data_IF_396405660554
#
_entry.id   IF_396405660554
#
_cell.length_a   1.000
_cell.length_b   1.000
_cell.length_c   1.000
_cell.angle_alpha   90.00
_cell.angle_beta   90.00
_cell.angle_gamma   90.00
#
_symmetry.space_group_name_H-M   'P 1'
#
loop_
_entity.id
_entity.type
_entity.pdbx_description
1 polymer ?
#
# COMPACT_ATOMS: atom_id res chain seq x y z
N UNK A 1 27.83 12.06 -9.68
CA UNK A 1 26.91 10.94 -9.87
C UNK A 1 27.99 9.96 -9.19
N UNK A 2 29.03 9.78 -8.51
CA UNK A 2 29.17 8.09 -8.32
C UNK A 2 28.61 7.69 -7.10
N UNK A 3 28.33 8.40 -6.07
CA UNK A 3 27.65 8.49 -5.21
C UNK A 3 26.25 7.90 -5.03
N UNK A 4 25.09 8.35 -5.59
CA UNK A 4 24.24 7.87 -5.90
C UNK A 4 23.68 6.44 -5.53
N UNK A 5 23.23 6.40 -4.06
CA UNK A 5 22.70 4.82 -3.48
C UNK A 5 23.84 4.20 -2.82
N UNK A 6 24.89 4.30 -3.16
CA UNK A 6 26.27 3.10 -2.11
C UNK A 6 25.77 3.28 -1.03
N UNK A 7 25.17 4.27 -0.28
CA UNK A 7 24.27 3.82 1.59
C UNK A 7 23.13 3.17 1.13
N UNK A 8 22.71 2.33 -0.17
CA UNK A 8 21.69 1.33 -0.15
C UNK A 8 22.62 0.01 -0.26
N UNK A 9 23.24 0.20 -1.43
CA UNK A 9 24.10 -1.00 -1.29
C UNK A 9 24.54 -1.44 -0.06
N UNK A 10 25.82 -1.06 0.89
CA UNK A 10 26.23 -0.90 1.65
C UNK A 10 24.83 -1.85 2.69
N UNK A 11 23.51 -1.40 3.31
CA UNK A 11 22.70 -1.74 4.14
C UNK A 11 22.56 -2.63 3.22
N UNK A 12 22.11 -3.47 2.22
CA UNK A 12 21.65 -4.63 1.26
C UNK A 12 22.72 -5.63 1.97
N UNK A 13 23.73 -5.41 1.33
CA UNK A 13 25.42 -6.65 1.96
C UNK A 13 25.00 -6.86 3.40
N UNK A 14 24.69 -5.75 3.76
CA UNK A 14 24.80 -6.08 5.72
C UNK A 14 24.04 -6.71 6.06
N UNK A 15 22.66 -6.29 4.96
CA UNK A 15 20.99 -7.06 5.52
C UNK A 15 21.26 -8.59 5.13
N UNK A 16 21.91 -8.59 3.82
CA UNK A 16 21.92 -9.86 3.44
C UNK A 16 23.32 -11.04 4.36
N UNK A 17 24.28 -10.23 4.42
CA UNK A 17 25.14 -10.77 5.31
C UNK A 17 24.64 -11.86 6.72
N UNK A 18 23.60 -10.52 7.78
CA UNK A 18 22.63 -11.30 8.77
C UNK A 18 21.80 -12.42 7.97
N UNK A 19 20.88 -12.40 7.01
CA UNK A 19 20.05 -13.31 6.46
C UNK A 19 21.00 -14.44 6.45
N UNK A 20 21.89 -14.75 5.93
CA UNK A 20 22.90 -15.85 5.45
C UNK A 20 23.12 -16.87 6.60
N UNK A 21 24.26 -15.87 7.89
CA UNK A 21 24.44 -15.77 8.87
C UNK A 21 23.26 -16.75 9.74
N UNK A 22 22.03 -15.83 9.60
CA UNK A 22 20.78 -16.48 10.91
C UNK A 22 20.45 -18.21 10.03
N UNK A 23 20.69 -18.04 9.03
CA UNK A 23 20.08 -19.27 8.01
C UNK A 23 21.59 -20.44 8.32
N UNK A 24 22.32 -20.29 8.15
CA UNK A 24 23.28 -20.97 8.31
C UNK A 24 23.28 -21.71 9.91
N UNK A 25 23.08 -20.53 10.53
CA UNK A 25 22.51 -20.94 12.21
C UNK A 25 22.19 -21.95 12.83
N UNK A 26 21.14 -22.00 12.08
CA UNK A 26 19.71 -22.48 12.07
C UNK A 26 19.79 -23.96 11.23
N UNK A 27 20.34 -24.03 10.38
CA UNK A 27 20.60 -25.01 9.11
C UNK A 27 21.31 -26.18 10.48
N UNK A 28 22.75 -25.45 10.49
CA UNK A 28 23.57 -26.39 11.24
C UNK A 28 23.41 -26.51 12.77
N UNK A 29 22.55 -25.87 13.30
CA UNK A 29 22.66 -26.19 14.85
C UNK A 29 21.14 -26.11 15.36
N UNK A 30 20.01 -26.14 14.23
CA UNK A 30 18.70 -25.86 14.28
C UNK A 30 18.31 -25.31 15.74
N UNK A 31 18.49 -25.20 17.04
CA UNK A 31 18.01 -23.72 18.12
C UNK A 31 19.27 -24.12 18.93
N UNK A 32 20.49 -23.02 18.37
CA UNK A 32 21.48 -22.50 19.71
C UNK A 32 20.56 -22.63 21.01
N UNK A 33 21.86 -22.81 21.71
CA UNK A 33 21.07 -22.78 23.28
C UNK A 33 21.35 -20.82 24.19
N UNK A 34 22.04 -20.35 23.07
CA UNK A 34 21.93 -18.88 23.70
C UNK A 34 20.30 -18.09 23.07
N UNK A 35 19.74 -19.17 21.89
CA UNK A 35 18.24 -18.42 21.43
C UNK A 35 17.39 -19.07 22.07
N UNK A 36 17.39 -20.00 22.27
CA UNK A 36 16.53 -21.09 23.74
C UNK A 36 16.60 -20.12 24.90
N UNK A 37 18.08 -19.71 25.69
CA UNK A 37 17.79 -19.06 26.69
C UNK A 37 17.38 -17.59 26.59
N UNK A 38 17.39 -17.03 25.51
CA UNK A 38 16.80 -15.51 25.45
C UNK A 38 15.16 -16.25 25.31
N UNK A 39 14.60 -17.00 24.53
CA UNK A 39 13.54 -17.45 24.27
C UNK A 39 12.36 -17.44 25.34
N UNK A 40 13.10 -17.96 26.62
CA UNK A 40 13.24 -18.64 28.00
C UNK A 40 12.58 -17.37 28.82
N UNK A 41 13.33 -16.76 28.88
CA UNK A 41 13.61 -15.31 29.49
C UNK A 41 12.79 -14.40 29.33
N UNK A 42 12.84 -14.08 27.67
CA UNK A 42 11.20 -13.77 27.17
C UNK A 42 9.75 -13.79 27.86
N UNK A 43 9.54 -14.89 27.81
CA UNK A 43 8.46 -15.38 27.80
C UNK A 43 8.16 -15.95 29.09
N UNK A 44 8.66 -16.22 29.73
CA UNK A 44 8.65 -16.06 31.27
C UNK A 44 8.64 -14.48 32.16
N UNK A 45 9.21 -13.66 31.18
CA UNK A 45 8.74 -12.74 31.72
C UNK A 45 7.27 -11.51 31.25
N UNK A 46 6.38 -12.19 30.42
CA UNK A 46 5.90 -11.60 29.83
C UNK A 46 5.02 -12.93 29.50
N UNK A 47 4.10 -13.37 30.50
CA UNK A 47 3.09 -14.26 30.40
C UNK A 47 1.80 -14.23 29.82
N UNK A 48 1.31 -12.87 29.82
CA UNK A 48 -0.13 -12.63 28.95
C UNK A 48 0.34 -12.14 27.33
N UNK A 49 -0.38 -13.35 26.28
CA UNK A 49 -0.11 -12.84 25.26
C UNK A 49 -1.15 -12.27 24.37
N UNK A 50 -2.49 -11.99 24.93
CA UNK A 50 -3.52 -11.95 24.61
C UNK A 50 -3.64 -10.34 23.95
N UNK A 51 -2.92 -9.61 24.39
CA UNK A 51 -2.48 -7.92 23.91
C UNK A 51 -1.37 -8.11 22.13
N UNK A 52 -0.70 -8.92 22.27
CA UNK A 52 0.28 -9.24 21.43
C UNK A 52 -0.58 -9.83 20.19
N UNK A 53 -1.38 -10.75 20.88
CA UNK A 53 -2.12 -11.18 19.49
C UNK A 53 -3.05 -9.71 18.16
N UNK A 54 -3.56 -9.01 18.83
CA UNK A 54 -3.58 -7.58 18.93
C UNK A 54 -2.16 -6.95 17.71
N UNK A 55 -1.18 -6.77 18.25
CA UNK A 55 -0.24 -5.90 18.40
C UNK A 55 0.10 -7.04 17.07
N UNK A 56 0.46 -8.02 16.98
CA UNK A 56 0.83 -8.71 15.40
C UNK A 56 0.37 -8.67 14.30
N UNK A 57 -0.94 -8.34 14.26
CA UNK A 57 -1.90 -7.43 12.94
C UNK A 57 -0.83 -6.53 12.33
N UNK A 58 0.00 -5.55 12.84
CA UNK A 58 0.76 -4.81 12.25
C UNK A 58 1.60 -5.22 11.31
N UNK A 59 1.93 -6.49 11.50
CA UNK A 59 2.82 -7.33 10.68
C UNK A 59 2.08 -8.29 9.50
N UNK A 60 1.02 -8.25 10.05
CA UNK A 60 -0.04 -9.10 8.79
C UNK A 60 -0.41 -8.65 7.82
N UNK A 61 -0.56 -9.22 6.84
CA UNK A 61 -1.08 -8.88 5.47
C UNK A 61 -2.00 -8.35 4.75
N UNK A 62 -3.69 -8.91 6.39
CA UNK A 62 -4.96 -8.13 6.39
C UNK A 62 -4.61 -7.00 6.95
N UNK A 63 -3.61 -6.16 7.80
CA UNK A 63 -3.31 -5.09 7.91
C UNK A 63 -2.65 -4.33 6.45
N UNK A 64 -1.17 -4.75 6.23
CA UNK A 64 -0.12 -4.30 5.45
C UNK A 64 -0.63 -4.07 4.07
N UNK A 65 -1.73 -4.66 3.54
CA UNK A 65 -2.40 -4.94 2.20
C UNK A 65 -2.97 -3.43 1.64
N UNK A 66 -4.38 -3.35 2.70
CA UNK A 66 -5.03 -2.53 3.18
C UNK A 66 -3.71 -0.85 3.26
N UNK A 67 -3.36 -1.05 3.97
CA UNK A 67 -2.35 0.14 3.94
C UNK A 67 -1.33 0.30 3.10
N UNK A 68 -1.46 -0.82 2.51
CA UNK A 68 -0.04 -0.50 1.16
C UNK A 68 -0.93 0.28 -0.26
N UNK A 69 -2.53 -0.58 -0.43
CA UNK A 69 -3.25 -0.12 -1.48
C UNK A 69 -3.63 1.15 -1.05
N UNK A 70 -3.57 2.05 0.43
CA UNK A 70 -4.30 3.08 0.76
C UNK A 70 -2.86 3.94 0.65
N UNK A 71 -1.47 3.77 0.49
CA UNK A 71 -0.27 4.35 0.47
C UNK A 71 0.11 4.70 -0.41
N UNK A 72 -0.28 3.46 -1.60
CA UNK A 72 -0.30 3.44 -3.19
C UNK A 72 -1.07 4.72 -3.96
N UNK A 73 -2.75 4.67 -3.27
CA UNK A 73 -3.79 5.24 -3.79
C UNK A 73 -3.21 6.85 -3.15
N UNK A 74 -3.21 7.05 -2.29
CA UNK A 74 -2.25 8.14 -1.66
C UNK A 74 -1.06 8.95 -1.58
N UNK A 75 -0.14 8.19 -2.72
CA UNK A 75 0.97 9.16 -2.50
C UNK A 75 1.18 10.22 -4.18
N UNK A 76 1.55 11.12 -3.97
CA UNK A 76 1.75 11.89 -4.89
C UNK A 76 1.59 11.79 -6.61
N UNK A 77 1.29 12.40 -7.36
CA UNK A 77 1.55 12.17 -8.77
C UNK A 77 2.82 12.00 -9.23
N UNK A 78 3.58 12.60 -8.78
CA UNK A 78 5.05 12.12 -8.80
C UNK A 78 5.80 10.79 -8.09
N UNK A 79 5.08 10.03 -7.01
CA UNK A 79 4.75 8.64 -6.37
C UNK A 79 4.17 7.68 -7.04
N UNK A 80 3.36 8.24 -7.65
CA UNK A 80 2.45 7.12 -8.53
C UNK A 80 3.13 6.83 -9.91
N UNK A 81 4.35 7.61 -9.84
CA UNK A 81 5.45 6.87 -10.76
C UNK A 81 6.11 5.53 -10.58
N UNK A 82 5.76 5.43 -9.00
CA UNK A 82 7.08 4.37 -8.43
C UNK A 82 6.49 3.49 -7.34
N UNK A 83 5.03 3.67 -7.31
CA UNK A 83 4.06 2.22 -6.84
C UNK A 83 4.42 0.67 -7.17
N UNK A 84 4.77 0.74 -8.19
CA UNK A 84 5.05 -1.06 -8.96
C UNK A 84 6.31 -1.02 -7.89
N UNK A 85 7.02 -0.26 -7.37
CA UNK A 85 8.22 -0.96 -6.73
C UNK A 85 8.37 -0.88 -5.04
N UNK A 86 7.02 -0.99 -5.03
CA UNK A 86 6.45 -1.10 -3.85
C UNK A 86 5.84 -2.69 -3.94
N UNK A 87 4.97 -2.60 -4.79
CA UNK A 87 4.70 -4.07 -5.45
C UNK A 87 5.66 -5.02 -5.04
N UNK A 88 6.35 -4.64 -6.33
CA UNK A 88 7.46 -5.98 -6.40
C UNK A 88 8.49 -5.85 -5.31
N UNK A 89 8.97 -4.83 -4.01
CA UNK A 89 9.36 -5.25 -2.91
C UNK A 89 8.97 -6.42 -2.29
N UNK A 90 6.95 -6.37 -2.02
CA UNK A 90 6.34 -6.94 -1.09
C UNK A 90 6.41 -8.26 -1.88
N UNK A 91 6.24 -8.55 -3.02
CA UNK A 91 6.30 -9.88 -4.15
C UNK A 91 7.68 -10.46 -3.54
N UNK A 92 8.38 -9.73 -3.65
CA UNK A 92 9.62 -10.08 -3.62
C UNK A 92 10.35 -10.82 -2.46
N UNK A 93 9.73 -9.85 -1.54
CA UNK A 93 10.03 -10.36 -0.01
C UNK A 93 9.12 -11.91 0.62
N UNK A 94 7.43 -11.67 0.02
CA UNK A 94 7.16 -13.14 0.00
C UNK A 94 7.28 -13.93 -0.54
N UNK A 95 7.95 -13.87 -1.57
CA UNK A 95 8.68 -15.05 -2.69
C UNK A 95 9.82 -15.51 -2.14
N UNK A 96 10.67 -14.94 -1.25
CA UNK A 96 12.13 -14.72 -0.45
C UNK A 96 12.00 -15.93 0.41
N UNK A 97 10.81 -15.33 1.76
CA UNK A 97 10.19 -16.39 2.68
C UNK A 97 9.40 -17.33 2.64
N UNK A 98 9.22 -17.82 1.87
CA UNK A 98 8.65 -18.81 1.05
C UNK A 98 9.75 -19.91 0.83
N UNK A 99 10.45 -19.34 0.07
CA UNK A 99 11.90 -20.54 -0.75
C UNK A 99 12.63 -20.27 0.52
N UNK A 100 12.74 -19.38 1.74
CA UNK A 100 13.80 -19.68 2.65
C UNK A 100 12.88 -20.59 3.87
N UNK A 101 11.56 -20.87 3.52
CA UNK A 101 10.85 -21.71 4.62
C UNK A 101 11.10 -22.96 3.98
N UNK A 102 11.09 -23.55 2.72
CA UNK A 102 10.66 -24.65 2.30
C UNK A 102 12.52 -25.16 2.30
N UNK A 103 13.33 -24.23 1.58
CA UNK A 103 14.75 -24.54 1.85
C UNK A 103 15.49 -25.14 3.43
N UNK A 104 14.69 -24.74 4.36
CA UNK A 104 15.44 -24.37 5.80
C UNK A 104 14.89 -25.64 6.66
N UNK A 105 13.33 -25.61 6.43
CA UNK A 105 13.02 -26.53 6.77
C UNK A 105 12.49 -26.76 8.47
N UNK A 106 13.08 -25.39 8.85
CA UNK A 106 13.10 -25.52 10.51
C UNK A 106 11.35 -25.11 11.16
N UNK A 107 11.25 -26.11 12.46
CA UNK A 107 10.67 -26.31 12.90
C UNK A 107 10.10 -25.22 13.72
N UNK A 108 8.83 -24.57 14.49
CA UNK A 108 8.45 -23.98 15.28
C UNK A 108 8.67 -23.88 16.57
N UNK A 109 8.92 -23.72 17.86
CA UNK A 109 8.72 -24.00 18.88
C UNK A 109 7.72 -24.86 19.49
N UNK A 110 6.15 -24.83 18.84
CA UNK A 110 4.85 -25.91 19.02
C UNK A 110 5.02 -26.36 18.02
N UNK A 111 6.18 -26.46 16.82
CA UNK A 111 5.95 -27.91 16.18
C UNK A 111 5.54 -28.12 14.44
N UNK A 112 4.01 -27.54 14.62
CA UNK A 112 3.00 -27.77 13.78
C UNK A 112 3.11 -27.12 12.54
N UNK A 113 4.31 -26.14 12.37
CA UNK A 113 4.15 -24.84 11.02
C UNK A 113 5.86 -24.52 11.23
N UNK A 114 5.94 -24.43 9.35
CA UNK A 114 7.66 -24.12 9.03
C UNK A 114 8.17 -22.40 9.87
N UNK A 115 8.99 -22.09 10.47
CA UNK A 115 9.25 -21.25 11.41
C UNK A 115 10.04 -20.30 10.51
N UNK A 116 11.39 -20.56 10.59
CA UNK A 116 12.24 -19.72 9.41
C UNK A 116 11.95 -19.33 8.06
N UNK A 117 12.25 -17.99 7.84
CA UNK A 117 11.96 -16.81 8.32
C UNK A 117 10.23 -16.47 8.87
N UNK A 118 10.88 -15.59 9.78
CA UNK A 118 9.47 -15.13 10.16
C UNK A 118 8.44 -14.01 9.01
N UNK A 119 7.75 -14.57 8.14
CA UNK A 119 6.74 -13.97 7.12
C UNK A 119 6.71 -12.25 7.95
N UNK A 120 6.13 -12.37 9.55
CA UNK A 120 5.04 -11.02 9.46
C UNK A 120 6.60 -10.00 9.82
N UNK A 121 7.49 -10.25 10.19
CA UNK A 121 8.49 -9.35 9.96
C UNK A 121 9.08 -8.77 9.16
N UNK A 122 9.42 -9.98 8.40
CA UNK A 122 9.95 -9.68 7.06
C UNK A 122 8.73 -8.59 6.12
N UNK A 123 7.52 -8.78 6.34
CA UNK A 123 7.06 -7.61 5.61
C UNK A 123 6.47 -6.80 6.18
N UNK A 124 6.56 -6.47 7.68
CA UNK A 124 6.88 -5.66 8.50
C UNK A 124 8.10 -4.34 8.10
N UNK A 125 9.30 -5.26 7.74
CA UNK A 125 10.74 -4.88 8.02
C UNK A 125 10.44 -4.07 6.60
N UNK A 126 9.98 -4.77 5.54
CA UNK A 126 10.00 -4.32 4.12
C UNK A 126 8.61 -2.65 3.79
N UNK A 127 8.00 -3.30 4.65
CA UNK A 127 6.90 -2.33 4.47
C UNK A 127 7.09 -0.81 4.93
N UNK A 128 7.29 -0.79 6.16
CA UNK A 128 7.61 0.28 7.74
C UNK A 128 8.72 0.96 6.45
N UNK A 129 9.84 0.30 6.18
CA UNK A 129 11.20 1.12 5.74
C UNK A 129 10.68 1.68 4.19
N UNK A 130 9.93 1.00 3.55
CA UNK A 130 9.85 1.37 2.28
C UNK A 130 8.68 2.62 2.34
N UNK A 131 7.92 2.93 3.52
CA UNK A 131 7.13 3.99 3.65
C UNK A 131 8.15 4.86 3.70
N UNK A 132 8.58 5.38 4.79
CA UNK A 132 9.94 5.94 5.24
C UNK A 132 10.81 6.46 3.96
N UNK A 133 11.30 5.61 3.19
CA UNK A 133 12.35 6.17 1.81
C UNK A 133 11.09 6.58 0.98
N UNK A 134 10.02 6.51 0.76
CA UNK A 134 8.86 7.39 -0.13
C UNK A 134 9.00 8.74 0.55
N UNK A 135 9.14 9.35 2.03
CA UNK A 135 9.01 10.17 2.81
C UNK A 135 10.28 10.83 2.92
N UNK A 136 11.43 10.21 2.64
CA UNK A 136 12.60 11.23 2.66
C UNK A 136 13.42 12.48 2.36
N UNK A 137 12.55 12.54 0.99
CA UNK A 137 12.97 13.60 0.03
C UNK A 137 11.89 14.87 0.69
N UNK A 138 10.65 15.06 1.11
CA UNK A 138 9.69 15.80 1.37
C UNK A 138 9.78 16.06 3.10
N UNK A 139 10.08 15.51 4.11
CA UNK A 139 9.82 16.01 5.38
C UNK A 139 10.99 16.35 5.76
N UNK A 140 11.30 17.65 7.18
CA UNK A 140 12.31 17.55 7.85
C UNK A 140 13.07 16.53 8.31
N UNK A 141 14.04 16.89 8.47
CA UNK A 141 15.14 16.07 8.82
C UNK A 141 15.05 15.51 10.40
N UNK A 142 14.31 16.26 11.10
CA UNK A 142 14.38 15.37 12.29
C UNK A 142 12.73 14.58 12.41
N UNK A 143 11.97 15.03 11.42
CA UNK A 143 10.51 14.24 10.88
C UNK A 143 10.86 12.73 10.60
N UNK A 144 11.95 12.65 9.44
CA UNK A 144 12.30 11.51 8.64
C UNK A 144 13.00 10.97 10.03
N UNK A 145 14.40 11.36 10.93
CA UNK A 145 14.69 10.71 12.22
C UNK A 145 13.72 9.73 12.50
N UNK A 146 12.37 10.69 12.81
CA UNK A 146 11.04 10.24 14.00
C UNK A 146 10.48 8.71 13.14
N UNK A 147 9.88 9.35 11.92
CA UNK A 147 9.88 8.19 10.70
C UNK A 147 10.29 6.77 11.14
N UNK A 148 11.87 6.91 11.00
CA UNK A 148 12.81 5.35 10.72
C UNK A 148 12.85 4.97 11.75
N UNK A 149 12.79 5.86 13.31
CA UNK A 149 12.78 5.25 14.80
C UNK A 149 11.04 4.66 14.62
N UNK A 150 10.14 5.11 14.73
CA UNK A 150 9.04 4.71 14.81
C UNK A 150 9.09 3.49 13.99
N UNK A 151 9.21 3.23 12.52
CA UNK A 151 9.83 2.35 11.43
C UNK A 151 10.49 1.07 12.34
N UNK A 152 11.03 1.25 13.00
CA UNK A 152 12.35 0.25 14.05
C UNK A 152 11.50 -0.43 14.79
N UNK A 153 11.00 0.54 15.94
CA UNK A 153 9.96 -0.06 16.90
C UNK A 153 8.85 -0.60 16.77
N UNK A 154 8.25 -0.37 15.21
CA UNK A 154 6.67 -1.26 15.05
C UNK A 154 7.42 -2.08 14.55
N UNK A 155 8.88 -2.59 13.57
CA UNK A 155 9.08 -3.74 13.54
C UNK A 155 9.71 -4.58 14.37
N UNK A 156 10.51 -4.08 15.56
CA UNK A 156 10.79 -4.97 16.94
C UNK A 156 9.32 -5.31 17.39
N UNK A 157 8.81 -4.42 18.24
CA UNK A 157 7.04 -4.96 18.70
C UNK A 157 6.73 -5.57 17.96
N UNK A 158 6.30 -6.00 16.26
CA UNK A 158 5.81 -7.01 15.53
C UNK A 158 6.73 -8.31 15.81
N UNK A 159 8.41 -8.42 15.92
CA UNK A 159 9.05 -9.39 16.23
C UNK A 159 9.03 -9.44 17.39
N UNK A 160 8.85 -9.32 18.40
CA UNK A 160 9.01 -9.77 19.59
C UNK A 160 7.56 -10.09 20.15
N UNK A 161 6.33 -9.84 19.18
CA UNK A 161 4.96 -10.19 19.36
C UNK A 161 5.14 -11.93 18.99
N UNK A 162 5.75 -12.35 17.99
CA UNK A 162 5.78 -13.29 17.49
C UNK A 162 6.42 -14.27 18.36
N UNK A 163 7.26 -14.00 18.78
CA UNK A 163 7.92 -14.78 20.16
C UNK A 163 7.18 -14.87 21.47
N UNK A 164 6.75 -14.00 22.04
CA UNK A 164 5.58 -13.99 22.54
C UNK A 164 4.92 -14.58 22.80
N UNK A 165 4.16 -14.75 21.36
CA UNK A 165 2.83 -15.17 20.94
C UNK A 165 3.72 -16.89 20.76
N UNK A 166 5.06 -17.09 21.04
CA UNK A 166 5.30 -18.67 20.78
C UNK A 166 5.03 -19.31 19.05
N UNK A 167 5.43 -18.51 18.74
CA UNK A 167 4.95 -18.90 17.08
C UNK A 167 6.56 -19.01 16.28
N UNK A 168 7.57 -18.12 16.67
CA UNK A 168 8.78 -18.21 16.09
C UNK A 168 9.76 -18.29 17.03
N UNK A 169 10.77 -18.56 16.41
CA UNK A 169 12.43 -18.43 17.31
C UNK A 169 13.10 -17.23 17.06
N UNK A 170 13.68 -16.38 17.96
CA UNK A 170 14.59 -15.47 17.76
C UNK A 170 15.36 -15.16 16.17
N UNK A 171 15.86 -15.98 16.07
CA UNK A 171 16.88 -16.02 14.41
C UNK A 171 15.75 -15.83 13.33
N UNK A 172 14.68 -16.34 13.68
CA UNK A 172 13.35 -16.86 12.81
C UNK A 172 13.33 -15.33 12.06
N UNK A 173 12.85 -14.74 13.83
CA UNK A 173 12.22 -12.39 13.54
C UNK A 173 13.74 -12.12 12.74
N UNK A 174 14.87 -12.66 13.31
CA UNK A 174 16.04 -11.69 13.10
C UNK A 174 16.16 -12.03 11.46
N UNK A 175 16.31 -13.30 10.78
CA UNK A 175 16.53 -13.27 9.42
C UNK A 175 15.36 -12.66 8.71
N UNK A 176 14.58 -12.70 9.26
CA UNK A 176 12.74 -12.01 8.20
C UNK A 176 13.01 -10.94 8.31
N UNK A 177 13.61 -9.65 9.43
CA UNK A 177 14.35 -8.54 9.64
C UNK A 177 14.58 -8.33 7.83
N UNK A 178 16.08 -9.55 8.49
CA UNK A 178 17.22 -8.86 7.48
C UNK A 178 16.37 -9.08 5.66
N UNK A 179 15.65 -10.02 5.38
CA UNK A 179 15.41 -10.25 4.40
C UNK A 179 14.23 -9.14 3.82
N UNK A 180 13.55 -8.24 4.28
CA UNK A 180 12.81 -7.27 4.62
C UNK A 180 13.71 -6.08 4.56
N UNK A 181 14.69 -5.49 5.06
CA UNK A 181 15.69 -4.91 5.05
C UNK A 181 16.71 -4.69 3.83
N UNK A 182 16.83 -6.11 3.30
CA UNK A 182 17.71 -6.53 1.92
C UNK A 182 16.99 -5.87 0.73
N UNK A 183 15.60 -6.46 0.66
CA UNK A 183 15.09 -6.21 -0.35
C UNK A 183 14.42 -4.84 -0.50
N UNK A 184 13.95 -3.96 0.73
CA UNK A 184 14.02 -2.67 0.75
C UNK A 184 15.48 -1.71 -0.31
N UNK A 185 16.33 -2.18 0.07
CA UNK A 185 18.35 -1.90 0.27
C UNK A 185 18.43 -2.00 -1.19
N UNK A 186 17.64 -2.68 -1.75
CA UNK A 186 17.99 -3.55 -2.86
C UNK A 186 17.52 -2.75 -3.65
N UNK A 187 15.80 -2.21 -3.86
CA UNK A 187 14.88 -1.32 -4.24
C UNK A 187 15.40 0.14 -4.32
N UNK A 188 15.75 0.55 -3.49
CA UNK A 188 16.29 1.79 -3.38
C UNK A 188 17.35 2.32 -3.84
N UNK A 189 18.33 1.70 -3.81
CA UNK A 189 19.60 1.30 -4.53
C UNK A 189 19.63 1.67 -6.08
N UNK A 190 18.70 0.82 -6.31
CA UNK A 190 18.08 0.86 -7.82
C UNK A 190 17.50 2.35 -8.54
N UNK A 191 16.48 2.23 -7.44
CA UNK A 191 15.78 3.73 -7.60
C UNK A 191 16.52 5.27 -7.74
N UNK A 192 17.59 5.31 -6.86
CA UNK A 192 18.18 6.35 -6.84
C UNK A 192 19.65 6.60 -7.51
N UNK A 193 19.27 5.19 -8.42
CA UNK A 193 20.56 5.34 -9.76
C UNK A 193 19.52 5.98 -11.05
N UNK A 194 18.31 6.06 -11.16
CA UNK A 194 17.65 6.34 -11.84
C UNK A 194 16.60 7.15 -11.87
N UNK A 195 17.00 8.70 -11.24
CA UNK A 195 16.03 9.48 -10.80
C UNK A 195 14.81 9.96 -11.81
N UNK A 196 13.96 10.14 -11.69
CA UNK A 196 12.89 11.18 -12.48
C UNK A 196 12.75 12.55 -11.56
N UNK A 197 12.70 13.40 -12.96
CA UNK A 197 12.40 14.68 -12.44
C UNK A 197 10.63 14.90 -12.37
N UNK A 198 10.26 15.93 -11.08
CA UNK A 198 9.08 16.22 -11.01
C UNK A 198 9.25 17.86 -10.96
N UNK A 199 7.64 17.78 -12.18
CA UNK A 199 7.54 19.18 -12.66
C UNK A 199 5.95 19.39 -12.03
N UNK A 200 6.49 20.56 -11.09
CA UNK A 200 5.44 21.19 -10.77
C UNK A 200 4.84 22.05 -11.53
N UNK A 201 3.81 22.51 -12.08
CA UNK A 201 3.11 23.91 -13.21
C UNK A 201 3.69 24.53 -12.66
N UNK A 202 4.38 25.89 -13.32
CA UNK A 202 4.47 26.79 -13.40
C UNK A 202 3.19 27.76 -12.38
N UNK A 203 2.02 27.49 -13.31
CA UNK A 203 0.75 28.07 -13.16
C UNK A 203 0.47 28.41 -11.60
N UNK A 204 0.63 27.47 -10.32
CA UNK A 204 -0.04 27.36 -9.29
C UNK A 204 0.61 28.62 -8.41
N UNK A 205 -0.09 29.96 -8.14
CA UNK A 205 0.43 30.64 -7.54
C UNK A 205 0.94 30.71 -6.21
N UNK A 206 2.00 31.36 -6.10
CA UNK A 206 2.92 31.17 -4.52
C UNK A 206 2.31 31.38 -3.27
N UNK A 207 1.47 30.80 -2.61
CA UNK A 207 0.43 30.80 -1.72
C UNK A 207 0.20 29.66 -0.59
N UNK A 208 -0.80 29.36 0.11
CA UNK A 208 -1.33 28.40 0.98
C UNK A 208 -1.73 27.53 0.24
N UNK A 209 -2.67 27.72 -1.06
CA UNK A 209 -2.79 26.90 -2.06
C UNK A 209 -2.06 25.93 -2.48
N UNK A 210 -0.67 26.43 -3.26
CA UNK A 210 0.48 26.00 -3.71
C UNK A 210 0.70 24.57 -2.68
N UNK A 211 0.86 25.59 -1.50
CA UNK A 211 1.07 24.09 -0.12
C UNK A 211 0.37 23.50 -0.09
N UNK A 212 -1.44 23.60 -0.05
CA UNK A 212 -2.00 22.57 -0.10
C UNK A 212 -2.35 21.58 -1.28
N UNK A 213 -1.79 22.19 -2.95
CA UNK A 213 -2.14 21.56 -3.94
C UNK A 213 -0.61 20.10 -3.43
N UNK A 214 0.74 20.79 -2.84
CA UNK A 214 1.79 20.00 -2.69
C UNK A 214 1.42 18.98 -1.70
N UNK A 215 0.61 19.17 -0.64
CA UNK A 215 0.35 18.20 0.08
C UNK A 215 -0.91 18.04 0.25
N UNK A 216 -1.72 17.89 -0.96
CA UNK A 216 -3.11 17.25 -1.16
C UNK A 216 -3.35 15.78 -0.59
N UNK A 217 -2.47 15.18 -1.19
CA UNK A 217 -2.15 13.82 -0.89
C UNK A 217 -2.02 13.68 0.71
N UNK A 218 -1.30 14.45 1.11
CA UNK A 218 -0.98 14.14 2.72
C UNK A 218 -2.01 14.73 3.74
N UNK A 219 -2.43 15.69 3.30
CA UNK A 219 -3.70 15.63 4.70
C UNK A 219 -4.83 14.78 4.65
N UNK A 220 -5.18 14.16 3.88
CA UNK A 220 -6.11 13.07 4.07
C UNK A 220 -5.25 12.19 5.00
N UNK A 221 -4.24 11.99 5.17
CA UNK A 221 -3.63 10.96 6.38
C UNK A 221 -3.50 11.60 7.97
N UNK A 222 -3.79 12.73 7.78
CA UNK A 222 -3.95 13.36 9.16
C UNK A 222 -5.20 12.85 9.59
N UNK A 223 -6.50 13.17 8.56
CA UNK A 223 -7.65 12.51 8.78
C UNK A 223 -7.47 10.73 9.19
N UNK A 224 -6.96 10.21 8.87
CA UNK A 224 -6.58 9.12 9.32
C UNK A 224 -6.22 8.38 10.51
N UNK A 225 -5.54 9.02 11.28
CA UNK A 225 -5.09 9.19 12.15
C UNK A 225 -6.20 8.89 13.26
N UNK A 226 -7.47 9.62 12.96
CA UNK A 226 -8.74 9.72 13.70
C UNK A 226 -9.24 7.98 13.65
N UNK A 227 -8.99 7.56 12.35
CA UNK A 227 -9.28 5.69 12.20
C UNK A 227 -8.73 4.59 12.95
N UNK A 228 -8.07 5.16 13.51
CA UNK A 228 -6.72 4.42 14.33
C UNK A 228 -6.92 4.72 15.83
N UNK A 229 -7.60 6.17 16.04
CA UNK A 229 -8.00 6.99 17.65
C UNK A 229 -9.06 6.32 17.69
N UNK A 230 -10.26 6.70 16.63
CA UNK A 230 -11.61 5.98 17.21
C UNK A 230 -12.04 4.57 17.31
N UNK A 231 -12.50 4.44 18.38
CA UNK A 231 -12.95 2.46 18.12
C UNK A 231 -13.70 2.46 17.22
N UNK A 232 -13.69 1.02 16.66
CA UNK A 232 -14.79 0.82 15.82
C UNK A 232 -16.16 1.23 16.19
N UNK A 233 -17.16 1.31 15.28
CA UNK A 233 -18.74 0.93 15.96
C UNK A 233 -18.70 -0.67 16.20
N UNK A 234 -18.72 -1.24 17.20
CA UNK A 234 -18.42 -2.48 17.64
C UNK A 234 -20.07 -2.90 16.98
N UNK A 235 -19.90 -3.84 16.35
CA UNK A 235 -21.27 -4.69 15.84
C UNK A 235 -20.63 -6.38 15.02
N UNK A 236 -19.57 -6.67 15.37
CA UNK A 236 -18.51 -7.19 14.52
C UNK A 236 -19.26 -8.70 15.27
N UNK A 237 -20.00 -9.29 14.17
CA UNK A 237 -20.32 -10.91 13.99
C UNK A 237 -21.62 -10.61 13.95
N UNK A 238 -22.18 -9.64 13.64
CA UNK A 238 -23.80 -9.24 13.37
C UNK A 238 -24.00 -9.49 11.69
N UNK A 239 -25.12 -9.76 11.52
CA UNK A 239 -25.73 -9.42 9.71
C UNK A 239 -25.41 -8.37 9.66
N UNK A 240 -25.36 -7.51 9.83
CA UNK A 240 -25.19 -5.94 9.48
C UNK A 240 -23.45 -5.67 9.19
N UNK A 241 -22.53 -6.65 9.74
CA UNK A 241 -21.07 -6.29 9.47
C UNK A 241 -20.61 -6.85 7.75
N UNK A 242 -21.34 -7.41 8.09
CA UNK A 242 -21.06 -8.51 6.23
C UNK A 242 -21.65 -7.50 4.98
N UNK A 243 -23.09 -6.61 5.69
CA UNK A 243 -23.34 -5.89 4.43
C UNK A 243 -22.23 -4.37 4.47
N UNK A 244 -21.68 -4.16 5.23
CA UNK A 244 -20.72 -2.46 5.62
C UNK A 244 -19.47 -3.33 4.66
N UNK A 245 -19.07 -4.91 4.91
CA UNK A 245 -17.86 -5.33 4.20
C UNK A 245 -18.63 -5.44 2.42
N UNK A 246 -19.30 -5.64 2.35
CA UNK A 246 -19.92 -5.62 1.19
C UNK A 246 -20.19 -4.37 0.15
N UNK A 247 -20.37 -3.70 1.06
CA UNK A 247 -21.29 -2.58 0.21
C UNK A 247 -19.63 -1.55 0.21
N UNK A 248 -18.92 -1.80 1.40
CA UNK A 248 -17.55 -0.70 1.00
C UNK A 248 -16.70 -1.72 0.59
N UNK A 249 -16.82 -2.79 -0.02
CA UNK A 249 -16.37 -3.87 -0.99
C UNK A 249 -16.77 -3.53 -2.25
N UNK A 250 -17.72 -3.37 -2.61
CA UNK A 250 -18.54 -2.59 -4.15
C UNK A 250 -18.12 -1.53 -4.27
N UNK A 251 -18.36 -0.32 -2.91
CA UNK A 251 -17.81 0.91 -3.53
C UNK A 251 -16.17 0.88 -3.46
N UNK A 252 -14.75 0.43 -2.98
CA UNK A 252 -13.96 0.39 -3.08
C UNK A 252 -13.22 -0.46 -4.22
N UNK A 253 -13.77 -1.27 -4.72
CA UNK A 253 -13.56 -1.86 -6.02
C UNK A 253 -14.37 -1.17 -7.10
N UNK A 254 -15.82 -0.21 -7.04
CA UNK A 254 -16.09 0.66 -8.10
C UNK A 254 -14.90 1.59 -8.31
N UNK A 255 -14.61 2.47 -7.05
CA UNK A 255 -13.70 3.36 -6.85
C UNK A 255 -11.89 2.97 -7.96
N UNK A 256 -11.91 1.95 -7.38
CA UNK A 256 -10.47 1.17 -8.19
C UNK A 256 -10.59 0.82 -9.67
N UNK A 257 -11.80 1.07 -9.66
CA UNK A 257 -12.65 0.23 -11.27
C UNK A 257 -12.13 1.99 -12.23
N UNK A 258 -13.16 2.67 -11.61
CA UNK A 258 -13.23 4.17 -12.44
C UNK A 258 -11.65 4.72 -12.71
N UNK A 259 -11.23 4.00 -11.28
CA UNK A 259 -9.29 4.43 -11.53
C UNK A 259 -8.57 4.18 -12.52
N UNK A 260 -8.87 2.90 -12.68
CA UNK A 260 -8.14 2.57 -13.76
C UNK A 260 -8.60 2.50 -15.10
N UNK A 261 -9.93 3.03 -15.30
CA UNK A 261 -10.55 2.97 -16.49
C UNK A 261 -10.01 4.76 -17.23
N UNK A 262 -9.78 5.49 -15.97
CA UNK A 262 -9.10 6.69 -16.22
C UNK A 262 -8.06 6.99 -16.25
N UNK A 263 -7.41 6.30 -15.85
CA UNK A 263 -5.88 6.01 -16.74
C UNK A 263 -5.62 5.09 -17.68
N UNK A 264 -6.50 3.97 -18.05
CA UNK A 264 -6.27 3.75 -19.21
C UNK A 264 -6.50 4.87 -20.81
N UNK A 265 -7.81 5.74 -20.80
CA UNK A 265 -7.87 6.79 -21.13
C UNK A 265 -6.38 7.83 -21.52
N UNK A 266 -6.01 7.85 -20.16
CA UNK A 266 -4.76 9.11 -20.54
C UNK A 266 -3.52 8.43 -21.52
N UNK A 267 -3.46 8.87 -22.63
CA UNK A 267 -2.30 9.04 -24.00
C UNK A 267 -1.43 7.97 -22.83
N UNK A 268 -1.05 6.74 -23.97
CA UNK A 268 -0.18 5.37 -23.66
C UNK A 268 1.16 5.57 -23.73
N UNK A 269 1.68 6.56 -24.47
CA UNK A 269 2.74 7.06 -24.04
C UNK A 269 3.13 8.16 -22.27
N UNK A 270 3.65 7.36 -21.45
CA UNK A 270 4.67 7.49 -20.34
C UNK A 270 4.50 6.57 -18.87
N UNK A 271 4.99 5.34 -19.19
CA UNK A 271 5.65 4.84 -18.19
C UNK A 271 6.78 5.69 -17.87
N UNK A 272 7.17 6.45 -17.30
CA UNK A 272 7.92 7.89 -16.83
C UNK A 272 8.90 8.42 -17.96
N UNK A 273 9.42 9.40 -17.52
CA UNK A 273 8.57 10.86 -16.48
C UNK A 273 7.60 11.90 -17.23
N UNK A 274 6.93 12.22 -16.94
CA UNK A 274 6.20 13.81 -16.39
C UNK A 274 6.00 14.95 -18.12
N UNK A 275 6.43 14.58 -18.66
CA UNK A 275 6.23 16.05 -19.88
C UNK A 275 4.42 16.07 -19.63
N UNK A 276 4.00 17.86 -19.27
CA UNK A 276 3.23 18.09 -19.18
C UNK A 276 2.09 17.63 -20.70
N UNK A 277 0.50 17.29 -20.21
CA UNK A 277 -0.36 16.74 -21.01
C UNK A 277 0.11 17.22 -22.62
N UNK A 278 -0.03 16.34 -23.41
CA UNK A 278 0.19 16.98 -24.93
C UNK A 278 -0.94 17.15 -25.46
N UNK A 279 -1.82 16.48 -24.87
CA UNK A 279 -3.32 16.76 -25.88
C UNK A 279 -4.62 16.73 -24.33
N UNK A 280 -6.28 17.30 -24.87
CA UNK A 280 -6.76 17.18 -23.78
C UNK A 280 -7.65 15.89 -23.95
N UNK A 281 -7.45 14.83 -22.90
CA UNK A 281 -8.23 13.52 -23.34
C UNK A 281 -10.13 13.94 -22.50
N UNK A 282 -10.49 13.41 -23.97
CA UNK A 282 -12.23 13.93 -23.43
C UNK A 282 -12.68 12.06 -23.93
N UNK A 283 -12.27 11.01 -23.69
CA UNK A 283 -12.43 9.78 -24.02
C UNK A 283 -12.80 9.17 -23.07
N UNK A 284 -13.31 8.38 -22.78
CA UNK A 284 -13.38 7.57 -21.49
C UNK A 284 -14.41 7.66 -20.38
N UNK A 285 -13.80 7.55 -19.03
CA UNK A 285 -14.86 8.56 -18.09
C UNK A 285 -14.41 9.93 -18.64
N UNK A 286 -13.56 10.11 -18.90
CA UNK A 286 -13.44 12.39 -19.60
C UNK A 286 -14.79 12.59 -20.32
N UNK A 287 -15.48 11.26 -20.76
CA UNK A 287 -16.65 11.86 -21.62
C UNK A 287 -17.70 12.44 -20.74
N UNK A 288 -17.53 11.77 -19.49
CA UNK A 288 -18.66 11.51 -18.49
C UNK A 288 -19.10 12.59 -17.80
N UNK A 289 -17.37 12.55 -17.05
CA UNK A 289 -17.34 13.70 -15.90
C UNK A 289 -15.87 13.91 -16.21
N UNK A 290 -15.44 15.43 -15.72
CA UNK A 290 -13.99 16.10 -16.07
C UNK A 290 -12.96 15.32 -14.87
N UNK A 291 -13.75 15.46 -13.68
CA UNK A 291 -13.08 14.54 -12.58
C UNK A 291 -13.13 13.56 -12.22
N UNK A 292 -13.08 12.15 -12.93
CA UNK A 292 -12.80 10.95 -12.39
C UNK A 292 -12.13 10.21 -11.57
N UNK A 293 -10.81 10.91 -11.60
CA UNK A 293 -9.95 10.16 -10.31
C UNK A 293 -10.03 10.91 -8.82
N UNK A 294 -10.23 12.17 -8.73
CA UNK A 294 -11.06 12.86 -7.85
C UNK A 294 -12.56 11.91 -6.97
N UNK A 295 -13.23 11.50 -7.78
CA UNK A 295 -14.66 10.69 -7.62
C UNK A 295 -14.14 9.60 -7.22
N UNK A 296 -13.04 8.81 -8.04
CA UNK A 296 -12.73 7.15 -8.07
C UNK A 296 -12.40 6.79 -6.13
N UNK A 297 -11.58 8.43 -5.88
CA UNK A 297 -10.04 8.10 -4.72
C UNK A 297 -11.44 8.50 -3.25
N UNK A 298 -12.56 9.49 -3.83
CA UNK A 298 -13.73 9.59 -2.75
C UNK A 298 -14.53 8.07 -2.45
N UNK A 299 -14.97 7.37 -3.12
CA UNK A 299 -15.59 6.40 -2.98
C UNK A 299 -14.71 5.05 -2.72
N UNK A 300 -13.18 4.92 -3.21
CA UNK A 300 -12.30 4.13 -2.45
C UNK A 300 -12.34 4.74 -0.72
N UNK A 301 -12.11 5.59 -0.33
CA UNK A 301 -11.81 6.58 0.89
C UNK A 301 -13.39 6.11 1.83
N UNK A 302 -14.61 6.04 1.00
CA UNK A 302 -15.68 5.78 1.82
C UNK A 302 -15.94 4.13 1.68
N UNK A 303 -15.46 3.86 1.02
CA UNK A 303 -15.21 1.77 1.38
C UNK A 303 -14.73 1.25 1.77
N UNK A 304 -13.40 2.00 1.94
CA UNK A 304 -12.54 2.02 3.96
C UNK A 304 -12.90 2.00 4.25
N UNK A 305 -13.62 3.20 4.53
CA UNK A 305 -14.58 3.78 5.97
C UNK A 305 -15.61 2.69 6.81
N UNK A 306 -16.52 1.93 5.55
CA UNK A 306 -17.52 1.28 5.94
C UNK A 306 -16.90 -0.25 6.10
N UNK A 307 -15.79 -0.96 5.46
CA UNK A 307 -15.13 -1.92 5.91
C UNK A 307 -14.19 -1.87 7.06
N UNK A 308 -13.80 -0.68 7.53
CA UNK A 308 -13.54 -0.22 8.43
C UNK A 308 -14.00 -0.12 9.87
N UNK A 309 -15.75 0.09 9.58
CA UNK A 309 -16.35 -0.30 10.45
C UNK A 309 -16.40 0.93 11.38
N UNK A 310 -15.97 1.98 11.07
CA UNK A 310 -15.85 3.46 12.03
C UNK A 310 -17.01 4.28 11.87
N UNK A 311 -17.66 4.48 12.10
CA UNK A 311 -18.74 5.77 12.37
C UNK A 311 -18.13 7.11 12.20
N UNK A 312 -17.21 7.23 13.22
CA UNK A 312 -16.43 8.91 12.94
C UNK A 312 -15.71 8.86 11.37
N UNK A 313 -15.45 8.05 10.83
CA UNK A 313 -14.19 7.83 9.65
C UNK A 313 -15.48 7.85 8.45
N UNK A 314 -16.76 7.43 8.75
CA UNK A 314 -17.52 7.47 7.35
C UNK A 314 -17.98 9.24 7.13
N UNK A 315 -17.60 10.03 8.20
CA UNK A 315 -18.37 11.46 8.00
C UNK A 315 -17.13 12.12 7.83
N UNK A 316 -15.79 11.98 8.47
CA UNK A 316 -14.53 12.94 8.51
C UNK A 316 -13.75 12.88 7.07
N UNK A 317 -13.83 11.18 6.78
CA UNK A 317 -13.04 11.04 5.56
C UNK A 317 -13.26 11.66 4.54
N UNK A 318 -15.06 11.19 4.24
CA UNK A 318 -15.55 12.02 2.89
C UNK A 318 -15.36 13.48 2.86
N UNK A 319 -15.86 13.81 3.84
CA UNK A 319 -16.02 15.54 4.32
C UNK A 319 -14.46 16.28 3.98
N UNK A 320 -13.76 15.41 4.59
CA UNK A 320 -12.26 16.06 4.38
C UNK A 320 -11.50 15.87 2.68
N UNK A 321 -12.21 14.78 2.20
CA UNK A 321 -11.82 14.64 0.77
C UNK A 321 -12.43 15.37 -0.47
N UNK A 322 -13.60 15.77 -0.02
CA UNK A 322 -14.22 17.02 -0.56
C UNK A 322 -14.03 18.00 -0.59
N UNK A 323 -13.83 18.43 1.11
CA UNK A 323 -12.89 19.96 0.91
C UNK A 323 -11.72 20.07 0.49
N UNK A 324 -10.93 19.35 0.11
CA UNK A 324 -9.62 19.15 -0.60
C UNK A 324 -9.99 19.39 -2.29
N UNK A 325 -10.93 18.53 -2.41
CA UNK A 325 -11.01 18.68 -4.36
C UNK A 325 -11.91 20.13 -4.09
N UNK A 326 -12.47 20.11 -3.36
CA UNK A 326 -13.08 21.86 -3.75
C UNK A 326 -12.00 22.73 -4.09
N UNK A 327 -10.98 22.49 -3.78
CA UNK A 327 -9.25 23.55 -3.74
C UNK A 327 -8.68 23.17 -4.42
N UNK A 328 -8.48 21.54 -5.15
CA UNK A 328 -7.61 20.85 -6.24
C UNK A 328 -7.88 21.05 -6.96
N UNK A 329 -9.51 21.09 -7.02
CA UNK A 329 -10.17 20.95 -8.71
C UNK A 329 -10.01 22.22 -9.89
N UNK A 330 -10.65 23.13 -9.21
CA UNK A 330 -10.28 24.65 -9.79
C UNK A 330 -9.07 24.81 -10.09
N UNK A 331 -7.51 24.10 -9.16
CA UNK A 331 -6.06 24.43 -9.89
C UNK A 331 -6.10 23.50 -10.90
N UNK A 332 -6.45 22.46 -10.55
CA UNK A 332 -6.69 21.48 -12.16
C UNK A 332 -7.09 22.02 -13.06
N UNK A 333 -8.15 22.75 -13.50
CA UNK A 333 -9.18 23.18 -14.20
C UNK A 333 -8.36 24.58 -14.78
N UNK A 334 -7.71 25.74 -13.68
CA UNK A 334 -7.14 26.51 -14.31
C UNK A 334 -5.96 26.13 -15.25
N UNK A 335 -4.60 25.19 -14.77
CA UNK A 335 -3.91 24.49 -15.15
C UNK A 335 -4.32 23.98 -17.03
N UNK A 336 -5.72 23.56 -16.70
CA UNK A 336 -5.87 23.00 -18.13
C UNK A 336 -6.31 24.15 -18.93
N UNK A 337 -7.29 25.33 -18.84
CA UNK A 337 -7.56 26.09 -19.41
C UNK A 337 -6.14 27.14 -19.84
N UNK A 338 -5.47 27.58 -19.06
CA UNK A 338 -4.11 27.94 -19.17
C UNK A 338 -3.19 27.04 -20.48
N UNK A 339 -3.50 25.61 -21.12
CA UNK A 339 -2.86 25.38 -21.70
C UNK A 339 -2.89 24.99 -22.68
N UNK A 340 -4.60 24.96 -22.70
CA UNK A 340 -5.44 23.84 -23.93
C UNK A 340 -6.32 25.00 -24.54
N UNK A 341 -6.65 26.12 -23.71
CA UNK A 341 -7.56 27.79 -23.92
C UNK A 341 -8.85 27.17 -24.65
N UNK A 342 -9.70 27.60 -25.46
CA UNK A 342 -10.72 27.13 -26.13
C UNK A 342 -10.84 25.84 -25.92
N UNK A 343 -9.92 24.89 -26.64
CA UNK A 343 -10.61 23.49 -25.84
C UNK A 343 -10.97 23.16 -24.97
N UNK A 344 -10.40 23.87 -23.57
CA UNK A 344 -10.61 23.22 -22.72
C UNK A 344 -12.01 24.11 -21.96
N UNK A 345 -12.14 25.20 -22.61
CA UNK A 345 -13.83 25.57 -22.26
C UNK A 345 -14.73 24.87 -22.88
N UNK A 346 -14.44 24.69 -24.61
CA UNK A 346 -15.83 23.83 -24.91
C UNK A 346 -15.93 22.15 -24.61
N UNK A 347 -14.84 21.78 -23.84
CA UNK A 347 -14.94 20.78 -23.05
C UNK A 347 -15.59 20.94 -22.07
N UNK A 348 -15.68 21.65 -21.34
CA UNK A 348 -15.98 21.99 -19.60
C UNK A 348 -17.82 22.62 -19.88
N UNK A 349 -18.16 23.05 -21.05
CA UNK A 349 -19.18 23.03 -21.72
C UNK A 349 -20.42 21.97 -21.91
N UNK A 350 -19.31 21.09 -22.37
CA UNK A 350 -19.93 19.49 -22.98
C UNK A 350 -20.49 18.41 -21.79
N UNK A 351 -18.88 18.89 -20.98
CA UNK A 351 -19.05 17.91 -19.78
C UNK A 351 -18.95 17.99 -18.78
N UNK A 352 -20.03 17.72 -17.46
CA UNK A 352 -20.69 18.37 -16.25
C UNK A 352 -18.95 17.84 -15.32
N UNK A 353 -18.66 18.85 -14.31
CA UNK A 353 -17.45 18.35 -13.40
C UNK A 353 -17.39 16.88 -12.44
N UNK A 354 -18.28 16.81 -12.15
CA UNK A 354 -18.83 15.80 -11.51
C UNK A 354 -20.19 14.93 -12.35
N UNK A 355 -20.14 13.31 -12.36
CA UNK A 355 -21.30 12.70 -12.93
C UNK A 355 -22.71 13.05 -12.69
N UNK A 356 -23.77 13.12 -13.45
CA UNK A 356 -24.99 13.40 -13.18
C UNK A 356 -25.26 11.99 -11.87
N UNK A 357 -25.74 12.43 -10.93
CA UNK A 357 -25.94 10.57 -10.15
C UNK A 357 -27.39 10.37 -10.70
N UNK A 358 -27.32 9.93 -11.93
CA UNK A 358 -28.43 9.03 -12.45
C UNK A 358 -27.83 7.62 -12.63
N UNK A 359 -29.29 7.08 -12.56
CA UNK A 359 -28.94 5.53 -12.85
C UNK A 359 -28.06 5.07 -14.12
N UNK A 360 -28.65 5.79 -15.30
CA UNK A 360 -28.04 5.68 -16.83
C UNK A 360 -26.30 6.01 -16.52
N UNK A 361 -26.09 6.89 -15.50
CA UNK A 361 -24.43 7.09 -15.44
C UNK A 361 -23.34 5.90 -14.67
N UNK A 362 -24.41 5.39 -13.66
CA UNK A 362 -24.20 4.03 -13.54
C UNK A 362 -23.80 2.80 -14.08
N UNK A 363 -25.13 2.58 -14.68
CA UNK A 363 -25.11 1.75 -16.03
C UNK A 363 -24.10 1.94 -17.12
N UNK A 364 -24.08 3.38 -18.04
CA UNK A 364 -23.12 3.63 -18.36
C UNK A 364 -21.39 3.01 -18.06
N UNK A 365 -21.03 3.28 -16.96
CA UNK A 365 -19.51 2.68 -16.40
C UNK A 365 -19.76 1.53 -16.63
N UNK A 366 -20.90 0.37 -15.99
CA UNK A 366 -21.08 -0.77 -15.99
C UNK A 366 -20.69 -1.18 -17.46
N UNK A 367 -21.31 -1.06 -18.43
CA UNK A 367 -21.60 -0.99 -19.62
C UNK A 367 -20.06 -1.04 -20.60
N UNK A 368 -19.58 0.25 -20.01
CA UNK A 368 -18.30 0.74 -20.79
C UNK A 368 -17.11 -0.37 -19.86
N UNK A 369 -17.36 -0.77 -18.80
CA UNK A 369 -16.13 -1.86 -18.50
C UNK A 369 -16.54 -3.42 -19.49
N UNK A 370 -17.51 -3.61 -19.41
CA UNK A 370 -18.54 -4.76 -19.90
C UNK A 370 -18.09 -4.52 -21.78
N UNK A 371 -18.06 -3.77 -22.05
CA UNK A 371 -17.71 -2.88 -23.71
C UNK A 371 -16.35 -2.45 -24.08
N UNK A 372 -15.25 -2.97 -22.85
CA UNK A 372 -13.81 -3.08 -23.16
C UNK A 372 -13.83 -4.07 -24.03
N UNK A 373 -14.24 -3.79 -25.22
CA UNK A 373 -13.17 -4.88 -26.56
C UNK A 373 -12.18 -5.45 -26.39
N UNK A 374 -12.29 -6.48 -27.06
CA UNK A 374 -11.01 -7.67 -26.53
C UNK A 374 -9.96 -7.05 -26.24
N UNK A 375 -9.29 -6.99 -24.93
CA UNK A 375 -8.48 -6.33 -24.58
C UNK A 375 -7.00 -6.59 -25.34
N UNK A 376 -6.07 -6.39 -26.03
CA UNK A 376 -4.11 -6.59 -26.49
C UNK A 376 -4.39 -8.35 -25.50
N UNK A 377 -3.86 -9.47 -26.45
CA UNK A 377 -3.89 -10.22 -25.17
C UNK A 377 -2.39 -10.11 -24.18
N UNK A 378 -1.91 -9.20 -24.25
CA UNK A 378 -0.86 -8.62 -22.87
C UNK A 378 -1.64 -7.99 -22.16
N UNK A 379 -2.57 -7.26 -22.37
CA UNK A 379 -3.62 -6.28 -21.42
C UNK A 379 -4.38 -7.16 -20.71
N UNK A 380 -5.16 -8.11 -21.49
CA UNK A 380 -5.66 -9.38 -20.88
C UNK A 380 -4.86 -10.41 -19.82
N UNK A 381 -3.68 -10.78 -20.29
CA UNK A 381 -3.24 -11.66 -19.38
C UNK A 381 -2.20 -11.06 -18.83
N UNK A 382 -1.88 -9.26 -18.91
CA UNK A 382 -1.83 -8.31 -17.33
C UNK A 382 -2.62 -8.23 -16.46
N UNK A 383 -4.05 -8.28 -17.22
CA UNK A 383 -5.00 -8.05 -15.74
C UNK A 383 -5.45 -9.21 -15.51
N UNK A 384 -5.41 -10.29 -16.23
CA UNK A 384 -5.77 -11.81 -15.27
C UNK A 384 -4.58 -12.10 -14.76
N UNK A 385 -3.70 -11.81 -15.16
CA UNK A 385 -2.54 -12.46 -13.71
C UNK A 385 -2.65 -11.33 -12.68
N UNK A 386 -2.94 -10.03 -13.01
CA UNK A 386 -3.11 -9.09 -11.49
C UNK A 386 -4.27 -9.79 -10.99
N UNK A 387 -5.37 -10.27 -11.51
CA UNK A 387 -6.82 -10.36 -11.01
C UNK A 387 -6.42 -11.61 -10.38
N UNK A 388 -6.21 -12.54 -11.52
CA UNK A 388 -5.55 -14.32 -10.64
C UNK A 388 -4.40 -14.38 -9.69
N UNK A 389 -3.51 -13.51 -9.81
CA UNK A 389 -2.71 -13.06 -8.84
C UNK A 389 -3.35 -12.68 -7.55
N UNK A 390 -4.02 -11.63 -7.69
CA UNK A 390 -4.79 -10.59 -6.52
C UNK A 390 -6.22 -11.72 -5.79
N UNK A 391 -6.19 -12.37 -7.16
CA UNK A 391 -7.51 -13.71 -6.46
C UNK A 391 -6.79 -15.19 -6.20
N UNK A 392 -5.58 -15.63 -6.29
CA UNK A 392 -4.94 -16.15 -5.92
C UNK A 392 -3.98 -16.11 -4.54
N UNK A 393 -3.70 -14.69 -4.01
CA UNK A 393 -3.06 -14.33 -3.09
C UNK A 393 -4.35 -14.01 -1.87
N UNK A 394 -5.83 -13.43 -2.28
CA UNK A 394 -6.73 -13.72 -1.49
C UNK A 394 -6.97 -15.29 -1.29
N UNK A 395 -7.12 -15.96 -2.21
CA UNK A 395 -7.53 -17.34 -1.71
C UNK A 395 -6.81 -17.99 -1.81
N UNK A 396 -5.10 -17.92 -1.33
CA UNK A 396 -3.87 -18.84 -0.81
C UNK A 396 -3.99 -18.22 0.86
N UNK A 397 -4.06 -16.48 1.12
CA UNK A 397 -4.39 -15.97 2.38
C UNK A 397 -5.44 -17.17 3.20
N UNK A 398 -7.02 -16.65 2.59
CA UNK A 398 -7.72 -17.52 2.69
C UNK A 398 -7.86 -19.04 3.09
N UNK A 399 -7.02 -19.53 2.16
CA UNK A 399 -6.92 -21.03 2.39
C UNK A 399 -5.98 -21.58 3.42
N UNK A 400 -4.94 -20.78 3.81
CA UNK A 400 -3.85 -20.72 4.59
C UNK A 400 -4.35 -20.81 6.02
N UNK A 401 -5.48 -20.23 5.97
CA UNK A 401 -6.44 -19.52 7.04
C UNK A 401 -7.20 -21.34 7.32
N UNK A 402 -8.12 -21.32 6.42
CA UNK A 402 -8.69 -22.50 6.23
C UNK A 402 -8.18 -23.85 6.17
N UNK A 403 -7.17 -24.29 5.66
CA UNK A 403 -6.64 -25.85 5.50
C UNK A 403 -6.53 -26.36 6.72
N UNK A 404 -6.25 -25.97 8.12
CA UNK A 404 -5.84 -26.45 9.31
C UNK A 404 -7.46 -27.01 9.93
N UNK A 405 -8.38 -26.76 8.88
CA UNK A 405 -9.82 -27.46 9.53
C UNK A 405 -10.20 -28.37 8.27
N UNK A 406 -9.75 -28.18 7.17
CA UNK A 406 -9.71 -29.51 6.19
C UNK A 406 -8.95 -30.48 6.37
N UNK A 407 -7.73 -30.71 7.03
CA UNK A 407 -6.68 -31.38 7.29
C UNK A 407 -7.09 -31.98 8.63
N UNK A 408 -8.10 -32.21 9.33
CA UNK A 408 -8.50 -32.49 10.36
C UNK A 408 -9.32 -33.73 10.13
#
# INVERSE_FOLDING_TARGET
>A
MPDAGRRWAWIFLAAAAVFIASAATVSLAGVPTFERGFYEALTTAVPNALVFRRITRLGSVSVLLPLAVFLVVLLPRQFLRRWWVWVVVMLAVTMLEGLGKIGIGRPRPGGMRLGFPSGHTAAAAAFYLMACYFFEGVVRRWVKHALYGLAVFLILLVGFSRMILRVHWPLDVVGGAAIGVAVIAAAAWWHERYPLEDIVPSAVPPTWRRWIYRWQNVLPFALLAVLFVTPPLAVAGTPFDGVLDVAGAVCMLTGLGLRLWAAGHRDEQRVFPARPPTRLVTTGPYALMRHPVPLANLLTGVGVALIAENGPALIVLPAALMAMYRITVPLDDACLAERFGRAYIDYCARVPAWPRVTLTTFAAVWSAMASLGTPSRRTVVRGLVAAAGTLALAALAEMSERLPHLLR
#
